data_IF_305446761181
#
_entry.id   IF_305446761181
#
_cell.length_a   1.000
_cell.length_b   1.000
_cell.length_c   1.000
_cell.angle_alpha   90.00
_cell.angle_beta   90.00
_cell.angle_gamma   90.00
#
_symmetry.space_group_name_H-M   'P 1'
#
loop_
_entity.id
_entity.type
_entity.pdbx_description
1 polymer ?
#
# COMPACT_ATOMS: atom_id res chain seq x y z
N UNK A 1 -13.94 -11.94 2.17
CA UNK A 1 -13.96 -10.68 3.13
C UNK A 1 -13.24 -9.29 2.47
N UNK A 2 -14.65 -8.50 2.81
CA UNK A 2 -14.09 -6.70 2.69
C UNK A 2 -13.46 -6.30 3.94
N UNK A 3 -12.22 -5.76 3.31
CA UNK A 3 -11.32 -4.90 4.76
C UNK A 3 -11.81 -3.37 4.39
N UNK A 4 -12.35 -2.58 5.97
CA UNK A 4 -12.06 -1.37 5.26
C UNK A 4 -11.06 -1.06 5.73
N UNK A 5 -10.39 0.43 5.26
CA UNK A 5 -8.98 1.28 5.84
C UNK A 5 -9.47 3.13 6.04
N UNK A 6 -8.83 3.59 7.03
CA UNK A 6 -8.78 4.77 6.90
C UNK A 6 -7.52 5.35 7.44
N UNK A 7 -7.33 6.59 6.94
CA UNK A 7 -6.07 7.26 7.64
C UNK A 7 -6.65 8.65 8.34
N UNK A 8 -5.38 9.16 8.70
CA UNK A 8 -6.32 10.11 9.68
C UNK A 8 -5.63 11.01 9.26
N UNK A 9 -5.92 12.48 9.31
CA UNK A 9 -5.81 13.63 8.50
C UNK A 9 -4.15 14.34 8.15
N UNK A 10 -3.20 13.58 8.71
CA UNK A 10 -1.81 13.75 8.26
C UNK A 10 -1.66 12.98 6.91
N UNK A 11 -2.47 12.37 6.93
CA UNK A 11 -2.27 11.19 5.98
C UNK A 11 -0.71 9.67 6.66
N UNK A 12 -0.40 9.76 7.58
CA UNK A 12 0.63 9.12 8.42
C UNK A 12 0.46 7.70 9.27
N UNK A 13 -1.23 7.85 9.38
CA UNK A 13 -1.27 6.81 10.02
C UNK A 13 -2.72 6.12 9.28
N UNK A 14 -2.95 5.05 8.96
CA UNK A 14 -4.05 4.05 8.15
C UNK A 14 -4.13 2.95 9.00
N UNK A 15 -5.26 2.92 9.99
CA UNK A 15 -5.88 1.91 10.53
C UNK A 15 -6.81 0.88 9.32
N UNK A 16 -6.73 -0.24 9.63
CA UNK A 16 -7.29 -1.68 8.53
C UNK A 16 -8.49 -2.05 9.58
N UNK A 17 -9.65 -2.38 8.88
CA UNK A 17 -10.70 -3.13 9.91
C UNK A 17 -11.33 -3.71 8.56
N UNK A 18 -11.77 -4.83 9.86
CA UNK A 18 -12.81 -5.92 9.53
C UNK A 18 -13.97 -5.77 10.01
N UNK A 19 -14.99 -5.43 9.35
CA UNK A 19 -16.49 -4.53 10.51
C UNK A 19 -15.90 -3.59 10.91
N UNK A 20 -16.16 -3.60 12.28
CA UNK A 20 -15.88 -2.45 13.46
C UNK A 20 -14.10 -3.04 14.44
N UNK A 21 -13.72 -4.39 13.91
CA UNK A 21 -12.48 -4.17 14.60
C UNK A 21 -11.46 -3.88 14.01
N UNK A 22 -10.46 -3.13 14.32
CA UNK A 22 -9.37 -3.18 13.86
C UNK A 22 -8.23 -4.35 13.80
N UNK A 23 -7.88 -4.72 12.75
CA UNK A 23 -7.46 -5.96 11.72
C UNK A 23 -5.56 -5.50 11.64
N UNK A 24 -5.38 -4.17 11.28
CA UNK A 24 -4.54 -4.02 11.06
C UNK A 24 -3.96 -2.19 11.48
N UNK A 25 -2.78 -1.68 10.61
CA UNK A 25 -1.93 -0.69 10.84
C UNK A 25 -1.59 -0.22 10.04
N UNK A 26 -0.64 0.77 8.99
CA UNK A 26 0.33 1.55 8.48
C UNK A 26 0.27 2.76 8.49
N UNK A 27 1.24 2.65 9.48
CA UNK A 27 2.41 4.41 9.52
C UNK A 27 3.16 4.27 8.48
N UNK A 28 3.10 5.46 8.22
CA UNK A 28 4.19 6.67 7.33
C UNK A 28 4.76 7.31 7.66
N UNK A 29 6.01 8.04 7.08
CA UNK A 29 6.61 8.85 7.89
C UNK A 29 6.85 10.02 6.44
N UNK A 30 6.32 11.11 6.98
CA UNK A 30 6.40 12.39 5.73
C UNK A 30 7.91 12.80 5.67
N UNK A 31 9.18 12.58 6.56
CA UNK A 31 10.16 13.00 6.08
C UNK A 31 10.99 12.13 5.36
N UNK A 32 11.03 10.34 6.34
CA UNK A 32 12.02 9.33 6.05
C UNK A 32 11.36 8.54 4.89
N UNK A 33 10.50 8.87 3.79
CA UNK A 33 10.15 7.80 3.04
C UNK A 33 9.91 6.82 3.54
N UNK A 34 9.48 6.07 4.15
CA UNK A 34 9.04 5.07 5.27
C UNK A 34 8.28 4.81 5.81
N UNK A 35 8.00 3.70 6.57
CA UNK A 35 7.09 3.33 7.27
C UNK A 35 7.08 1.99 7.72
N UNK A 36 6.56 1.41 8.27
CA UNK A 36 5.67 0.08 9.02
C UNK A 36 4.68 -0.37 9.11
N UNK A 37 4.09 -1.73 8.92
CA UNK A 37 2.42 -1.98 8.84
C UNK A 37 2.20 -3.46 9.32
N UNK A 38 1.51 -3.59 9.98
CA UNK A 38 1.01 -4.87 10.89
C UNK A 38 -0.54 -5.47 10.05
N UNK A 39 -0.58 -6.29 9.62
CA UNK A 39 -2.09 -7.02 8.95
C UNK A 39 -1.86 -8.33 8.86
N UNK A 40 -3.16 -8.97 9.36
CA UNK A 40 -3.33 -10.64 9.37
C UNK A 40 -2.27 -11.18 10.12
N UNK A 41 -1.10 -10.70 10.96
CA UNK A 41 -0.09 -11.54 11.88
C UNK A 41 1.37 -10.99 10.56
N UNK A 42 1.27 -10.27 9.76
CA UNK A 42 2.58 -9.64 8.84
C UNK A 42 2.63 -8.29 9.41
N UNK A 43 4.03 -8.89 10.15
CA UNK A 43 4.88 -7.10 10.34
C UNK A 43 6.25 -7.06 9.37
N UNK A 44 6.16 -5.68 8.62
CA UNK A 44 6.60 -5.35 7.49
C UNK A 44 6.96 -3.74 8.15
N UNK A 45 8.32 -3.65 7.52
CA UNK A 45 8.44 -2.38 7.24
C UNK A 45 9.20 -1.90 5.72
N UNK A 46 8.75 -0.64 5.27
CA UNK A 46 9.48 -0.33 4.26
C UNK A 46 10.31 0.94 3.82
N UNK A 47 10.79 0.80 2.76
CA UNK A 47 12.18 2.05 2.68
C UNK A 47 12.51 2.48 1.94
N UNK A 48 11.94 3.56 1.30
CA UNK A 48 11.98 4.17 -0.20
C UNK A 48 13.56 4.52 -0.27
N UNK A 49 14.57 4.23 -1.12
CA UNK A 49 15.75 4.32 -1.20
C UNK A 49 16.22 5.01 -2.41
N UNK A 50 17.22 6.31 -2.72
CA UNK A 50 17.89 6.14 -4.08
C UNK A 50 17.35 7.46 -4.99
N UNK A 51 18.10 7.85 -5.47
CA UNK A 51 17.98 9.57 -5.86
C UNK A 51 16.67 9.79 -7.05
N UNK A 52 16.03 8.72 -7.06
CA UNK A 52 15.04 8.36 -8.14
C UNK A 52 13.76 8.42 -7.58
N UNK A 53 14.62 7.61 -6.16
CA UNK A 53 12.63 7.25 -5.57
C UNK A 53 11.78 6.31 -5.85
N UNK A 54 12.49 5.86 -6.90
CA UNK A 54 11.50 4.61 -7.43
C UNK A 54 11.00 3.17 -6.91
N UNK A 55 12.13 3.03 -5.99
CA UNK A 55 11.78 1.32 -5.30
C UNK A 55 12.34 1.75 -3.73
N UNK A 56 10.77 1.34 -3.11
CA UNK A 56 10.67 0.86 -1.83
C UNK A 56 11.17 -0.73 -1.72
N UNK A 57 12.12 -0.63 -0.30
CA UNK A 57 11.82 -2.60 -0.22
C UNK A 57 11.02 -2.92 1.01
N UNK A 58 10.70 -3.66 0.75
CA UNK A 58 10.02 -4.48 1.71
C UNK A 58 10.80 -5.06 2.98
N UNK A 59 10.44 -4.99 3.77
CA UNK A 59 11.71 -6.18 5.28
C UNK A 59 10.93 -6.26 6.26
N UNK A 60 11.26 -7.55 7.10
CA UNK A 60 11.00 -7.57 7.92
C UNK A 60 11.18 -6.83 9.29
N UNK A 61 10.62 -6.93 9.98
CA UNK A 61 9.91 -6.45 11.87
C UNK A 61 11.59 -5.94 11.79
N UNK A 62 12.57 -6.52 12.21
CA UNK A 62 13.94 -6.37 12.51
C UNK A 62 14.66 -5.29 11.67
N UNK A 63 14.15 -5.22 10.48
CA UNK A 63 14.37 -4.23 8.92
C UNK A 63 15.84 -4.64 8.51
N UNK A 64 16.17 -6.23 8.78
CA UNK A 64 17.42 -6.96 8.57
C UNK A 64 17.15 -7.58 7.15
N UNK A 65 16.20 -7.87 7.06
CA UNK A 65 15.94 -9.29 6.23
C UNK A 65 14.92 -8.50 4.84
N UNK A 66 15.46 -8.43 3.55
CA UNK A 66 14.44 -7.80 2.66
C UNK A 66 14.05 -9.13 1.91
N UNK A 67 12.32 -8.77 1.87
CA UNK A 67 11.61 -9.76 1.72
C UNK A 67 10.63 -9.45 0.44
N UNK A 68 11.05 -8.24 -0.04
CA UNK A 68 10.53 -7.85 -1.38
C UNK A 68 10.92 -6.75 -1.68
N UNK A 69 10.35 -5.93 -2.43
CA UNK A 69 9.94 -4.47 -2.81
C UNK A 69 8.98 -4.24 -3.74
N UNK A 70 8.19 -2.67 -4.04
CA UNK A 70 7.90 -2.27 -4.60
C UNK A 70 8.72 -1.08 -5.56
N UNK A 71 8.21 -1.41 -6.95
CA UNK A 71 8.96 -0.77 -7.92
C UNK A 71 7.97 -0.15 -8.45
N UNK A 72 8.09 1.44 -8.95
CA UNK A 72 7.44 1.88 -9.16
C UNK A 72 7.39 2.61 -10.38
N UNK A 73 6.70 2.65 -11.29
CA UNK A 73 6.22 3.31 -12.76
C UNK A 73 5.26 5.01 -12.45
N UNK A 74 5.89 5.65 -12.24
CA UNK A 74 5.49 7.23 -11.98
C UNK A 74 4.81 7.51 -13.48
N UNK A 75 5.54 7.46 -14.14
CA UNK A 75 5.24 7.82 -15.69
C UNK A 75 3.52 7.18 -15.86
N UNK A 76 3.19 6.28 -15.74
CA UNK A 76 1.78 5.25 -15.55
C UNK A 76 1.08 5.45 -14.23
N UNK A 77 1.57 5.57 -13.19
CA UNK A 77 0.74 5.75 -12.00
C UNK A 77 0.46 4.24 -11.83
N UNK A 78 1.73 3.86 -11.63
CA UNK A 78 1.48 1.27 -11.63
C UNK A 78 3.01 1.64 -10.72
N UNK A 79 3.03 0.10 -10.35
CA UNK A 79 3.95 -0.17 -9.86
C UNK A 79 4.29 -1.64 -9.72
N UNK A 80 4.61 -2.37 -9.34
CA UNK A 80 5.23 -3.78 -9.51
C UNK A 80 5.47 -4.17 -8.27
N UNK A 81 4.87 -4.74 -7.39
CA UNK A 81 5.10 -5.79 -5.65
C UNK A 81 5.62 -7.07 -5.87
N UNK A 82 7.09 -6.94 -5.23
CA UNK A 82 7.70 -8.24 -5.58
C UNK A 82 7.29 -8.92 -3.95
N UNK A 83 7.13 -10.00 -3.56
CA UNK A 83 6.83 -10.19 -1.95
C UNK A 83 7.08 -11.90 -2.10
N UNK A 84 7.60 -12.76 -1.51
CA UNK A 84 7.52 -13.82 -1.55
C UNK A 84 7.99 -14.75 -2.24
N UNK A 85 8.66 -14.26 -3.84
CA UNK A 85 9.01 -14.63 -5.18
C UNK A 85 7.53 -14.69 -5.80
N UNK A 86 7.16 -14.57 -5.46
CA UNK A 86 5.57 -13.90 -6.39
C UNK A 86 5.69 -12.39 -6.59
N UNK A 87 5.06 -11.88 -7.78
CA UNK A 87 4.85 -10.87 -8.18
C UNK A 87 3.06 -10.45 -8.51
N UNK A 88 3.16 -9.28 -8.05
CA UNK A 88 1.69 -8.07 -8.01
C UNK A 88 1.81 -7.26 -8.97
N UNK A 89 1.00 -7.42 -10.00
CA UNK A 89 1.10 -6.02 -10.63
C UNK A 89 -0.20 -4.65 -9.85
N UNK A 90 0.12 -3.34 -9.07
CA UNK A 90 -0.28 -2.61 -9.10
C UNK A 90 -0.70 -1.84 -10.01
N UNK A 91 -1.78 -0.98 -10.38
CA UNK A 91 -2.01 0.10 -11.12
C UNK A 91 -3.56 1.03 -10.27
N UNK A 92 -3.45 2.29 -10.59
CA UNK A 92 -4.77 3.58 -10.91
C UNK A 92 -5.38 2.51 -11.86
N UNK A 93 -7.07 2.58 -11.97
CA UNK A 93 -7.99 2.38 -12.38
C UNK A 93 -8.25 2.86 -13.58
N UNK A 94 -8.03 4.43 -12.99
CA UNK A 94 -8.74 5.41 -13.23
C UNK A 94 -7.91 7.02 -13.33
N UNK A 95 -7.93 7.76 -14.00
CA UNK A 95 -7.55 9.24 -13.97
C UNK A 95 -7.73 9.73 -12.90
N UNK A 96 -9.26 9.75 -12.08
CA UNK A 96 -9.23 10.28 -10.97
C UNK A 96 -8.36 9.42 -9.55
N UNK A 97 -7.64 8.86 -9.87
CA UNK A 97 -6.65 7.65 -8.90
C UNK A 97 -7.85 7.42 -7.69
N UNK A 98 -9.21 7.14 -7.80
CA UNK A 98 -9.92 6.90 -6.41
C UNK A 98 -9.96 5.15 -6.45
N UNK A 99 -9.85 4.81 -7.89
CA UNK A 99 -9.56 3.10 -7.44
C UNK A 99 -8.41 2.66 -8.18
N UNK A 100 -7.67 1.38 -7.75
CA UNK A 100 -6.69 1.06 -8.09
C UNK A 100 -6.69 -0.67 -7.16
N UNK A 101 -6.12 -1.45 -8.31
CA UNK A 101 -6.02 -3.09 -8.00
C UNK A 101 -4.62 -3.23 -7.90
N UNK A 102 -4.89 -5.08 -7.17
CA UNK A 102 -3.72 -5.30 -7.24
C UNK A 102 -4.15 -6.69 -8.16
N UNK A 103 -3.08 -7.08 -9.27
CA UNK A 103 -3.63 -8.14 -9.38
C UNK A 103 -2.51 -9.68 -9.67
N UNK A 104 -2.82 -10.48 -9.46
CA UNK A 104 -1.72 -11.76 -9.25
C UNK A 104 -2.49 -12.85 -10.46
N UNK A 105 -1.91 -13.21 -11.54
CA UNK A 105 -2.91 -14.09 -12.15
C UNK A 105 -4.10 -13.85 -12.43
N UNK A 106 -4.88 -15.00 -11.98
CA UNK A 106 -6.50 -14.35 -12.11
C UNK A 106 -7.21 -14.55 -10.93
N UNK A 107 -6.26 -13.74 -9.45
CA UNK A 107 -6.92 -12.76 -7.92
C UNK A 107 -6.39 -11.77 -8.73
N UNK A 108 -7.57 -10.39 -8.48
CA UNK A 108 -7.72 -9.82 -8.12
C UNK A 108 -7.85 -9.02 -6.78
N UNK A 109 -7.35 -7.66 -6.68
CA UNK A 109 -7.65 -6.96 -4.92
C UNK A 109 -8.27 -5.51 -5.20
N UNK A 110 -9.32 -5.34 -5.42
CA UNK A 110 -9.58 -3.56 -5.96
C UNK A 110 -9.69 -3.07 -4.10
N UNK A 111 -9.14 -1.94 -4.44
CA UNK A 111 -9.61 -0.82 -3.83
C UNK A 111 -10.07 0.70 -4.28
N UNK A 112 -11.14 1.07 -3.34
CA UNK A 112 -11.42 2.32 -3.84
C UNK A 112 -11.59 3.25 -2.61
N UNK A 113 -11.71 4.69 -2.66
CA UNK A 113 -11.96 5.40 -1.95
C UNK A 113 -13.55 5.79 -1.71
N UNK A 114 -14.24 5.74 -0.53
CA UNK A 114 -15.65 6.15 -0.33
C UNK A 114 -16.30 7.60 -0.35
N UNK A 115 -14.98 7.78 0.17
CA UNK A 115 -15.33 9.68 0.60
C UNK A 115 -14.01 10.80 -0.48
N UNK A 116 -15.37 11.70 -0.85
CA UNK A 116 -14.18 12.70 -1.51
C UNK A 116 -13.30 13.60 -0.64
N UNK A 117 -14.07 13.79 0.36
CA UNK A 117 -13.09 14.84 1.67
C UNK A 117 -12.19 13.85 2.61
N UNK A 118 -12.28 12.63 3.20
CA UNK A 118 -11.69 11.60 3.83
C UNK A 118 -11.13 10.70 3.12
N UNK A 119 -9.23 10.14 3.37
CA UNK A 119 -8.87 9.23 3.25
C UNK A 119 -9.16 8.00 3.64
N UNK A 120 -10.66 7.26 2.99
CA UNK A 120 -10.83 6.27 4.07
C UNK A 120 -11.61 5.17 2.40
N UNK A 121 -11.43 3.96 2.33
CA UNK A 121 -11.92 2.84 1.31
C UNK A 121 -11.88 1.56 2.04
N UNK A 122 -12.44 0.93 0.96
CA UNK A 122 -12.37 -0.26 1.21
C UNK A 122 -11.38 -1.13 0.65
N UNK A 123 -11.21 -2.29 0.54
CA UNK A 123 -10.79 -3.29 -0.46
C UNK A 123 -11.90 -4.79 -0.53
N UNK A 124 -11.97 -4.93 -1.78
CA UNK A 124 -12.71 -5.74 -1.98
C UNK A 124 -11.98 -7.15 -2.50
N UNK A 125 -11.80 -8.26 -2.41
CA UNK A 125 -11.53 -9.76 -3.07
C UNK A 125 -10.11 -9.95 -2.20
N UNK A 126 -9.85 -11.27 -1.54
CA UNK A 126 -9.52 -11.68 -0.44
C UNK A 126 -8.24 -12.74 -0.36
N UNK A 127 -7.67 -13.05 -1.73
CA UNK A 127 -7.03 -13.83 -2.25
C UNK A 127 -5.75 -13.94 -1.76
N UNK A 128 -5.34 -12.42 -2.10
CA UNK A 128 -4.00 -11.73 -1.66
C UNK A 128 -3.56 -11.75 -0.10
N UNK A 129 -2.72 -11.83 0.30
CA UNK A 129 -1.87 -11.78 1.58
C UNK A 129 -2.01 -10.07 2.42
N UNK A 130 -1.77 -10.61 3.50
CA UNK A 130 -1.85 -8.92 4.17
C UNK A 130 -1.10 -7.92 3.84
N UNK A 131 0.42 -9.02 3.78
CA UNK A 131 1.49 -8.43 2.96
C UNK A 131 1.07 -7.47 2.00
N UNK A 132 0.98 -8.21 1.46
CA UNK A 132 0.44 -7.37 0.04
C UNK A 132 -0.25 -6.43 0.00
N UNK A 133 -1.35 -6.50 0.74
CA UNK A 133 -2.57 -5.49 0.92
C UNK A 133 -2.08 -4.20 1.71
N UNK A 134 -0.62 -4.28 2.44
CA UNK A 134 -0.05 -3.36 3.73
C UNK A 134 1.05 -2.19 2.25
N UNK A 135 1.55 -3.11 1.08
CA UNK A 135 2.24 -3.18 0.36
C UNK A 135 1.45 -2.27 -0.96
N UNK A 136 0.16 -2.41 -1.17
CA UNK A 136 -0.77 -1.82 -2.08
C UNK A 136 -1.00 -0.69 -1.40
N UNK A 137 -1.77 -0.28 -0.22
CA UNK A 137 -2.05 0.75 0.80
C UNK A 137 -0.63 1.82 0.65
N UNK A 138 0.57 0.99 0.75
CA UNK A 138 2.11 2.03 1.26
C UNK A 138 2.28 2.70 -0.35
N UNK A 139 2.05 1.83 -1.00
CA UNK A 139 2.37 2.76 -2.71
C UNK A 139 1.43 3.57 -3.33
N UNK A 140 0.04 3.28 -2.81
CA UNK A 140 -0.94 4.31 -2.73
C UNK A 140 -0.50 5.62 -2.15
N UNK A 141 -0.30 5.39 -0.83
CA UNK A 141 -0.05 6.88 0.06
C UNK A 141 1.77 7.28 -0.28
N UNK A 142 2.55 6.25 -1.15
CA UNK A 142 3.54 7.11 -1.47
C UNK A 142 3.60 7.61 -2.86
N UNK A 143 2.82 7.38 -4.03
CA UNK A 143 2.36 8.12 -5.42
C UNK A 143 1.44 9.03 -4.96
N UNK A 144 0.63 9.49 -3.76
CA UNK A 144 -0.07 10.29 -3.32
C UNK A 144 0.69 11.42 -3.21
N UNK A 145 1.54 11.13 -2.34
CA UNK A 145 2.85 12.09 -1.80
C UNK A 145 3.50 12.90 -2.83
N UNK A 146 4.07 11.90 -3.78
CA UNK A 146 4.84 12.46 -4.54
C UNK A 146 4.25 13.44 -5.32
N UNK A 147 3.08 13.04 -5.94
CA UNK A 147 1.73 14.04 -6.92
C UNK A 147 1.73 15.00 -6.33
N UNK A 148 1.51 15.41 -4.96
CA UNK A 148 1.06 16.53 -3.87
C UNK A 148 2.58 17.67 -4.04
N UNK A 149 3.56 16.89 -4.20
CA UNK A 149 4.74 17.33 -4.41
C UNK A 149 5.43 18.34 -5.65
N UNK A 150 4.79 17.89 -6.84
CA UNK A 150 5.14 18.18 -8.16
C UNK A 150 4.27 19.02 -8.56
#
# INVERSE_FOLDING_TARGET
>A
MSLSWKSNISGTECRIFRGKVIVGLLKTSLWKDAGYGELNGYLLRFTTDGILKRVTKILDIDGQKELGQIRYNLWKGSAVISYENEQYEWKFESWTRRKWSVRHSEDVAEFSLTSFWKNEGVVEEESISGAVVLSALFANAYLRKISAAS
#
